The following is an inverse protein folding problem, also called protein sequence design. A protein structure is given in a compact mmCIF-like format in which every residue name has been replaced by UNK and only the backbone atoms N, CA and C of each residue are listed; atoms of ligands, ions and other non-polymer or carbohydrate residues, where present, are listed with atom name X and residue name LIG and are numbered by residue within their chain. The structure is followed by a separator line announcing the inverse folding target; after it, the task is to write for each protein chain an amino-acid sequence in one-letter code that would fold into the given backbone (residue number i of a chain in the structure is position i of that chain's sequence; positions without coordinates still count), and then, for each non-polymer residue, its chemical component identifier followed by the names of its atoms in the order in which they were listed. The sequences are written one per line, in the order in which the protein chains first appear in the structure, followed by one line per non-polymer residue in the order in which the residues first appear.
data_IF_629648130272
#
_entry.id   IF_629648130272
#
_cell.length_a   1.000
_cell.length_b   1.000
_cell.length_c   1.000
_cell.angle_alpha   90.00
_cell.angle_beta   90.00
_cell.angle_gamma   90.00
#
_symmetry.space_group_name_H-M   'P 1'
#
loop_
_entity.id
_entity.type
_entity.pdbx_description
1 polymer ?
#
# COMPACT_ATOMS: atom_id res chain seq x y z
N UNK A 1 -6.70 14.67 -18.23
CA UNK A 1 -5.82 13.29 -17.22
C UNK A 1 -7.05 13.38 -15.75
N UNK A 2 -7.21 12.19 -15.86
CA UNK A 2 -8.07 11.53 -14.07
C UNK A 2 -7.14 11.67 -13.03
N UNK A 3 -7.91 12.27 -11.79
CA UNK A 3 -7.06 11.28 -10.55
C UNK A 3 -7.84 10.61 -9.87
N UNK A 4 -7.21 10.01 -9.09
CA UNK A 4 -7.67 9.02 -8.08
C UNK A 4 -7.34 9.47 -6.42
N UNK A 5 -8.34 9.66 -5.42
CA UNK A 5 -7.59 9.65 -4.15
C UNK A 5 -7.25 8.69 -3.68
N UNK A 6 -6.37 8.82 -3.41
CA UNK A 6 -5.46 7.51 -2.04
C UNK A 6 -5.35 7.81 -0.98
N UNK A 7 -6.22 7.06 0.13
CA UNK A 7 -5.84 6.71 1.73
C UNK A 7 -4.63 5.99 2.13
N UNK A 8 -3.64 6.68 2.79
CA UNK A 8 -2.47 6.29 3.29
C UNK A 8 -2.35 6.02 4.69
N UNK A 9 -2.17 4.73 5.14
CA UNK A 9 -1.80 4.98 6.73
C UNK A 9 -0.35 4.01 6.66
N UNK A 10 0.35 5.33 7.42
CA UNK A 10 1.89 4.70 7.17
C UNK A 10 2.57 5.55 8.56
N UNK A 11 3.71 4.82 9.05
CA UNK A 11 4.11 5.38 10.67
C UNK A 11 3.65 4.66 11.68
N UNK A 12 3.14 3.23 11.47
CA UNK A 12 2.43 2.13 12.48
C UNK A 12 3.43 1.06 11.98
N UNK A 13 2.84 -0.10 12.31
CA UNK A 13 3.65 -1.49 12.74
C UNK A 13 2.20 -2.67 11.41
N UNK A 14 2.75 -3.61 10.81
CA UNK A 14 1.81 -4.21 10.56
C UNK A 14 2.23 -5.76 11.33
N UNK A 15 1.14 -5.93 12.32
CA UNK A 15 0.30 -7.10 13.23
C UNK A 15 0.37 -8.71 12.10
N UNK A 16 1.68 -8.63 11.85
CA UNK A 16 1.17 -10.25 10.87
C UNK A 16 0.36 -11.54 11.43
N UNK A 17 0.12 -10.92 12.88
CA UNK A 17 -0.93 -12.09 13.41
C UNK A 17 -2.58 -12.00 13.72
N UNK A 18 -2.72 -10.52 13.55
CA UNK A 18 -4.17 -9.79 13.35
C UNK A 18 -4.48 -9.43 12.40
N UNK A 19 -3.30 -9.61 11.54
CA UNK A 19 -3.52 -9.01 9.91
C UNK A 19 -3.90 -7.64 9.71
N UNK A 20 -3.41 -6.83 10.64
CA UNK A 20 -3.76 -5.43 10.82
C UNK A 20 -2.93 -4.63 10.72
N UNK A 21 -3.18 -3.51 10.42
CA UNK A 21 -1.83 -2.77 10.48
C UNK A 21 -2.47 -1.72 12.24
N UNK A 22 -1.08 -1.69 12.95
CA UNK A 22 -1.70 -1.26 14.16
C UNK A 22 -0.52 0.55 14.53
N UNK A 23 -1.78 1.16 14.66
CA UNK A 23 -0.80 3.10 15.23
C UNK A 23 -0.59 3.39 13.44
N UNK A 24 0.15 4.59 13.37
CA UNK A 24 0.41 5.45 12.53
C UNK A 24 -0.68 6.68 12.55
N UNK A 25 -1.02 7.32 11.15
CA UNK A 25 -1.14 8.53 10.58
C UNK A 25 -1.48 8.11 9.32
N UNK A 26 -3.27 8.64 9.29
CA UNK A 26 -4.22 8.49 7.86
C UNK A 26 -3.78 10.28 7.09
N UNK A 27 -3.06 9.58 6.23
CA UNK A 27 -3.04 11.01 5.00
C UNK A 27 -3.89 10.72 3.61
N UNK A 28 -4.10 11.50 3.17
CA UNK A 28 -4.87 11.30 1.65
C UNK A 28 -3.83 11.98 0.46
N UNK A 29 -3.64 11.57 -0.69
CA UNK A 29 -3.20 11.78 -1.44
C UNK A 29 -3.57 11.73 -2.74
N UNK A 30 -3.19 12.53 -3.68
CA UNK A 30 -4.15 12.93 -5.14
C UNK A 30 -3.22 12.46 -5.71
N UNK A 31 -3.36 11.07 -7.16
CA UNK A 31 -2.35 10.90 -7.90
C UNK A 31 -2.59 10.40 -9.29
N UNK A 32 -2.52 10.21 -10.55
CA UNK A 32 -2.88 10.45 -11.67
C UNK A 32 -3.67 8.44 -11.79
N UNK A 33 -4.29 8.60 -12.18
CA UNK A 33 -5.11 7.05 -12.55
C UNK A 33 -4.30 6.58 -13.40
N UNK A 34 -2.79 7.01 -14.60
CA UNK A 34 -2.01 6.37 -15.10
C UNK A 34 -0.49 6.41 -14.04
N UNK A 35 -0.68 6.79 -13.06
CA UNK A 35 0.71 6.11 -12.42
C UNK A 35 1.49 4.85 -12.31
N UNK A 36 2.47 4.63 -12.58
CA UNK A 36 3.46 3.40 -12.10
C UNK A 36 3.45 3.51 -10.83
N UNK A 37 3.34 1.75 -10.87
CA UNK A 37 3.36 1.14 -9.33
C UNK A 37 5.37 2.21 -8.56
N UNK A 38 6.05 2.38 -9.78
CA UNK A 38 7.41 3.11 -9.28
C UNK A 38 7.42 4.38 -8.45
N UNK A 39 6.26 5.44 -9.46
CA UNK A 39 6.23 6.80 -9.03
C UNK A 39 5.04 6.85 -7.77
N UNK A 40 4.33 5.85 -7.66
CA UNK A 40 3.74 5.75 -6.41
C UNK A 40 4.32 5.28 -5.22
N UNK A 41 5.35 4.36 -5.50
CA UNK A 41 6.64 4.50 -4.61
C UNK A 41 7.23 5.73 -4.11
N UNK A 42 7.75 6.51 -5.12
CA UNK A 42 8.49 7.51 -4.90
C UNK A 42 7.52 8.48 -3.81
N UNK A 43 6.28 8.85 -4.46
CA UNK A 43 5.36 9.54 -3.92
C UNK A 43 5.38 8.98 -2.01
N UNK A 44 4.99 7.73 -1.61
CA UNK A 44 5.09 7.24 -0.64
C UNK A 44 6.46 7.33 0.08
N UNK A 45 7.66 7.43 -0.70
CA UNK A 45 8.94 7.70 0.13
C UNK A 45 9.00 9.01 0.61
N UNK A 46 8.57 10.24 -0.14
CA UNK A 46 8.29 11.34 0.38
C UNK A 46 7.76 11.57 1.61
N UNK A 47 6.15 11.15 1.32
CA UNK A 47 5.54 10.89 2.29
C UNK A 47 5.92 10.54 3.89
N UNK A 48 6.44 9.48 3.64
CA UNK A 48 6.88 8.89 5.14
C UNK A 48 8.58 9.36 5.42
N UNK A 49 8.95 10.27 4.55
CA UNK A 49 9.80 10.69 4.95
C UNK A 49 11.30 10.41 5.09
N UNK A 50 11.38 8.74 4.41
CA UNK A 50 11.85 7.95 4.66
C UNK A 50 13.22 7.99 3.46
N UNK A 51 14.55 7.46 3.43
CA UNK A 51 15.54 6.83 2.34
C UNK A 51 15.18 5.84 1.43
N UNK A 52 14.78 6.26 -0.04
CA UNK A 52 14.62 4.98 -0.26
C UNK A 52 16.00 4.23 -0.45
N UNK A 53 16.91 4.87 -0.37
CA UNK A 53 18.43 3.69 -0.74
C UNK A 53 18.90 2.57 0.60
N UNK A 54 17.67 3.23 1.53
CA UNK A 54 18.31 2.76 3.02
C UNK A 54 16.48 1.27 3.18
N UNK A 55 15.71 1.84 3.21
CA UNK A 55 14.54 1.40 3.07
C UNK A 55 13.37 0.88 2.40
N UNK A 56 13.48 -0.07 1.89
CA UNK A 56 12.08 -0.70 1.03
C UNK A 56 10.84 -0.62 1.79
N UNK A 57 9.62 -0.44 0.90
CA UNK A 57 8.47 0.42 1.09
C UNK A 57 7.80 -1.36 0.51
N UNK A 58 6.68 -1.65 1.13
CA UNK A 58 5.67 -2.46 1.25
C UNK A 58 4.25 -1.80 1.13
N UNK A 59 3.47 -2.05 -0.20
CA UNK A 59 2.53 -1.28 -0.10
C UNK A 59 1.20 -2.70 0.15
N UNK A 60 0.48 -2.67 0.67
CA UNK A 60 -0.58 -3.61 1.20
C UNK A 60 -2.34 -2.68 1.33
N UNK A 61 -3.02 -3.09 0.51
CA UNK A 61 -4.14 -3.03 0.78
C UNK A 61 -5.17 -3.53 1.65
N UNK A 62 -5.96 -3.39 2.04
CA UNK A 62 -7.42 -4.08 2.39
C UNK A 62 -8.45 -4.15 2.12
N UNK A 63 -8.82 -5.07 1.54
CA UNK A 63 -10.37 -5.38 0.81
C UNK A 63 -11.29 -5.79 1.91
N UNK A 64 -12.19 -5.20 2.23
CA UNK A 64 -13.84 -5.60 2.37
C UNK A 64 -14.57 -6.80 1.84
N UNK A 65 -14.92 -7.85 1.44
CA UNK A 65 -15.26 -8.41 0.59
C UNK A 65 -16.55 -8.81 1.40
N UNK A 66 -17.88 -8.67 1.22
CA UNK A 66 -19.02 -8.82 1.50
C UNK A 66 -19.62 -10.62 1.42
N UNK A 67 -19.28 -10.89 2.77
CA UNK A 67 -19.67 -12.19 3.38
C UNK A 67 -18.29 -12.94 3.92
N UNK A 68 -16.90 -12.57 3.98
CA UNK A 68 -16.10 -13.00 4.34
C UNK A 68 -15.91 -11.85 5.34
N UNK A 69 -15.19 -12.89 6.84
CA UNK A 69 -15.33 -11.98 7.73
C UNK A 69 -13.88 -11.12 7.89
N UNK A 70 -12.50 -11.19 7.15
CA UNK A 70 -11.50 -10.81 7.05
C UNK A 70 -11.24 -11.15 5.92
N UNK A 71 -10.94 -10.96 4.49
CA UNK A 71 -9.84 -10.74 3.54
C UNK A 71 -8.21 -10.30 3.58
N UNK A 72 -7.28 -11.38 3.85
CA UNK A 72 -6.19 -11.09 4.02
C UNK A 72 -5.32 -9.99 3.10
N UNK A 73 -4.71 -9.26 3.16
CA UNK A 73 -4.13 -7.44 2.60
C UNK A 73 -3.33 -8.47 1.05
N UNK A 74 -3.83 -7.61 0.18
CA UNK A 74 -3.26 -7.85 -0.82
C UNK A 74 -2.45 -6.72 -0.99
N UNK A 75 -0.95 -7.68 -1.86
CA UNK A 75 0.64 -6.68 -1.97
C UNK A 75 0.17 -6.01 -2.89
N UNK A 76 0.51 -4.78 -3.12
CA UNK A 76 0.44 -4.10 -4.41
C UNK A 76 2.13 -4.07 -5.05
N UNK A 77 2.46 -4.85 -5.75
CA UNK A 77 3.74 -5.26 -6.02
C UNK A 77 4.25 -4.87 -7.51
N UNK A 78 3.12 -4.62 -8.42
CA UNK A 78 3.65 -3.87 -9.66
C UNK A 78 2.59 -3.24 -10.10
N UNK A 79 2.63 -2.63 -11.80
CA UNK A 79 1.96 -1.82 -12.19
C UNK A 79 0.89 -2.21 -12.60
N UNK A 80 0.58 -3.76 -12.57
CA UNK A 80 -0.69 -4.15 -13.09
C UNK A 80 -1.46 -4.69 -11.63
N UNK A 81 -0.95 -4.95 -10.72
CA UNK A 81 -1.83 -4.53 -8.91
C UNK A 81 -2.03 -3.25 -8.70
N UNK A 82 -1.58 -2.57 -9.16
CA UNK A 82 -1.74 -1.17 -8.84
C UNK A 82 -2.85 -0.62 -9.96
N UNK A 83 -2.53 -0.99 -11.14
CA UNK A 83 -4.10 -0.98 -12.14
C UNK A 83 -5.66 -1.21 -11.70
N UNK A 84 -5.47 -2.71 -10.96
CA UNK A 84 -6.40 -3.31 -10.67
C UNK A 84 -7.04 -2.38 -9.56
N UNK A 85 -6.47 -1.60 -8.44
CA UNK A 85 -6.65 -1.22 -7.58
C UNK A 85 -7.33 -0.12 -7.65
N UNK A 86 -6.72 0.87 -8.71
CA UNK A 86 -7.10 2.13 -9.02
C UNK A 86 -8.48 2.00 -9.92
N UNK A 87 -8.48 1.17 -10.51
CA UNK A 87 -9.51 0.62 -11.68
C UNK A 87 -10.85 0.52 -10.78
N UNK A 88 -10.62 -0.37 -9.56
CA UNK A 88 -12.15 -0.87 -8.68
C UNK A 88 -12.74 0.04 -8.17
N UNK A 89 -11.93 1.01 -7.76
CA UNK A 89 -12.28 2.08 -7.26
C UNK A 89 -12.97 3.09 -7.74
N UNK A 90 -13.66 2.56 -9.28
CA UNK A 90 -14.98 3.53 -9.93
C UNK A 90 -16.08 1.75 -9.51
N UNK A 91 -17.34 2.16 -9.46
CA UNK A 91 -18.46 1.53 -8.96
C UNK A 91 -18.47 0.42 -9.38
N UNK A 92 -18.21 -1.05 -9.41
CA UNK A 92 -18.46 -2.11 -10.03
C UNK A 92 -20.41 -2.91 -9.25
N UNK A 93 -21.09 -2.83 -9.81
CA UNK A 93 -22.55 -3.84 -9.93
C UNK A 93 -22.03 -4.79 -9.24
N UNK A 94 -22.92 -5.03 -8.24
CA UNK A 94 -23.45 -6.19 -7.11
C UNK A 94 -22.05 -7.12 -7.26
N UNK A 95 -21.19 -6.88 -7.08
CA UNK A 95 -19.86 -7.95 -5.88
C UNK A 95 -19.18 -6.27 -5.48
N UNK A 96 -19.84 -5.97 -4.80
CA UNK A 96 -19.30 -4.84 -3.65
C UNK A 96 -18.01 -5.21 -3.38
N UNK A 97 -16.64 -4.99 -3.60
CA UNK A 97 -15.47 -4.94 -3.21
C UNK A 97 -15.09 -3.51 -2.41
N UNK A 98 -15.26 -3.11 -1.18
CA UNK A 98 -14.90 -1.79 -0.92
C UNK A 98 -13.66 -1.65 -0.60
N UNK A 99 -12.66 -0.85 -1.16
CA UNK A 99 -11.55 -0.60 -1.52
C UNK A 99 -10.96 0.18 -0.54
N UNK A 100 -10.46 0.29 0.71
CA UNK A 100 -11.05 1.01 2.13
C UNK A 100 -9.46 1.91 2.04
N UNK A 101 -8.05 1.29 1.70
CA UNK A 101 -6.74 1.93 2.26
C UNK A 101 -5.82 1.23 1.91
N UNK A 102 -4.62 1.91 1.62
CA UNK A 102 -3.42 1.65 1.42
C UNK A 102 -2.20 1.60 2.60
N UNK A 103 -2.19 0.17 3.17
CA UNK A 103 -0.93 0.70 4.23
C UNK A 103 0.36 0.74 3.72
N UNK A 104 1.02 1.36 4.26
CA UNK A 104 2.86 1.00 3.78
C UNK A 104 3.33 0.93 4.98
N UNK A 105 4.44 -0.13 5.12
CA UNK A 105 5.03 -1.10 5.76
C UNK A 105 6.36 -0.81 5.12
N UNK A 106 7.53 -0.41 6.48
CA UNK A 106 8.81 -0.23 5.87
C UNK A 106 9.33 -1.59 6.31
N UNK A 107 10.17 -2.11 5.18
CA UNK A 107 11.04 -3.20 5.53
C UNK A 107 12.82 -2.56 5.58
N UNK A 108 13.17 -2.98 6.81
CA UNK A 108 14.94 -2.82 6.98
C UNK A 108 15.39 -3.36 5.89
N UNK A 109 15.96 -3.14 4.75
CA UNK A 109 17.20 -3.59 3.70
C UNK A 109 18.46 -4.05 4.89
N UNK A 110 18.38 -5.23 5.67
CA UNK A 110 19.58 -5.24 6.23
C UNK A 110 20.40 -5.70 4.60
N UNK A 111 21.11 -5.27 4.20
CA UNK A 111 22.52 -5.98 3.43
C UNK A 111 23.65 -5.89 4.67
N UNK A 112 23.62 -7.38 5.45
CA UNK A 112 24.24 -7.88 5.91
C UNK A 112 25.08 -7.96 5.29
N UNK A 113 26.33 -7.05 5.49
CA UNK A 113 27.52 -7.52 4.65
C UNK A 113 27.90 -9.26 5.68
N UNK A 114 28.18 -10.13 4.73
CA UNK A 114 28.94 -11.14 5.58
C UNK A 114 30.06 -10.82 6.32
N UNK A 115 30.35 -10.39 7.47
CA UNK A 115 31.49 -10.25 7.82
C UNK A 115 31.67 -11.72 7.93
N UNK A 116 32.10 -12.14 7.30
CA UNK A 116 33.05 -13.24 7.17
C UNK A 116 34.23 -13.25 8.32
N UNK A 117 34.87 -13.07 9.32
CA UNK A 117 35.70 -13.74 10.15
C UNK A 117 35.34 -14.83 11.08
#
# INVERSE_FOLDING_TARGET
MTHVLILVHHGGAWDEGRRKYEGGVLKGIVVSKDITHKDLQYELYDLAEVDPTKFNIKIRCIYEIKGEKEAPPFELSNDRDLKFYILSENPLDENEVDIGEVQVGLCDNMIGTNSAI
#
